data_IF_110964835842
#
_entry.id   IF_110964835842
#
_cell.length_a   1.000
_cell.length_b   1.000
_cell.length_c   1.000
_cell.angle_alpha   90.00
_cell.angle_beta   90.00
_cell.angle_gamma   90.00
#
_symmetry.space_group_name_H-M   'P 1'
#
loop_
_entity.id
_entity.type
_entity.pdbx_description
1 polymer ?
#
# COMPACT_ATOMS: atom_id res chain seq x y z
N UNK A 1 -61.80 24.65 -13.14
CA UNK A 1 -61.28 23.46 -12.96
C UNK A 1 -59.71 23.99 -13.70
N UNK A 2 -58.53 23.18 -12.61
CA UNK A 2 -57.41 23.77 -12.90
C UNK A 2 -56.72 22.36 -12.79
N UNK A 3 -55.60 21.88 -14.11
CA UNK A 3 -54.82 21.09 -14.34
C UNK A 3 -54.15 20.54 -13.60
N UNK A 4 -53.80 19.12 -12.78
CA UNK A 4 -52.61 18.76 -12.47
C UNK A 4 -50.93 18.77 -13.10
N UNK A 5 -50.18 18.94 -12.71
CA UNK A 5 -48.42 18.93 -12.94
C UNK A 5 -48.10 17.36 -12.79
N UNK A 6 -47.34 17.19 -14.53
CA UNK A 6 -46.99 15.95 -14.79
C UNK A 6 -45.77 15.84 -13.01
N UNK A 7 -45.56 14.70 -13.13
CA UNK A 7 -44.43 14.40 -11.91
C UNK A 7 -43.87 13.04 -13.06
N UNK A 8 -42.49 13.34 -13.46
CA UNK A 8 -41.75 12.30 -13.97
C UNK A 8 -41.26 11.75 -13.26
N UNK A 9 -41.62 10.48 -13.70
CA UNK A 9 -40.82 9.17 -12.79
C UNK A 9 -39.33 8.96 -13.18
N UNK A 10 -38.41 9.48 -12.82
CA UNK A 10 -37.10 8.67 -12.80
C UNK A 10 -37.16 7.82 -12.63
N UNK A 11 -36.94 6.56 -13.13
CA UNK A 11 -36.28 5.41 -13.15
C UNK A 11 -34.82 5.32 -12.94
N UNK A 12 -34.50 4.70 -11.34
CA UNK A 12 -33.11 4.33 -10.83
C UNK A 12 -32.55 3.22 -11.48
N UNK A 13 -32.03 3.29 -12.74
CA UNK A 13 -31.30 2.10 -13.25
C UNK A 13 -29.93 2.25 -12.32
N UNK A 14 -30.27 0.56 -11.35
CA UNK A 14 -28.83 0.94 -10.13
C UNK A 14 -28.17 -0.18 -10.87
N UNK A 15 -26.73 0.15 -11.82
CA UNK A 15 -26.22 -0.30 -12.26
C UNK A 15 -24.81 -0.52 -11.43
N UNK A 16 -24.94 -1.94 -10.14
CA UNK A 16 -24.28 -2.55 -9.54
C UNK A 16 -22.76 -3.10 -10.19
N UNK A 17 -21.87 -2.29 -10.50
CA UNK A 17 -20.49 -2.56 -10.59
C UNK A 17 -20.07 -3.20 -9.33
N UNK A 18 -19.68 -4.90 -9.87
CA UNK A 18 -19.85 -5.75 -8.82
C UNK A 18 -18.27 -5.88 -9.66
N UNK A 19 -16.97 -5.36 -8.37
CA UNK A 19 -15.76 -5.46 -8.84
C UNK A 19 -15.53 -7.14 -8.14
N UNK A 20 -15.29 -7.80 -8.86
CA UNK A 20 -14.31 -9.12 -8.74
C UNK A 20 -13.28 -9.26 -7.70
N UNK A 21 -13.45 -8.89 -6.46
CA UNK A 21 -12.19 -8.73 -5.95
C UNK A 21 -11.61 -10.32 -5.46
N UNK A 22 -9.84 -9.76 -6.34
CA UNK A 22 -8.94 -10.87 -5.82
C UNK A 22 -8.85 -11.12 -4.39
N UNK A 23 -8.03 -12.11 -3.97
CA UNK A 23 -7.87 -12.53 -2.72
C UNK A 23 -7.18 -11.76 -2.29
N UNK A 24 -7.16 -11.55 -0.81
CA UNK A 24 -6.15 -10.26 0.17
C UNK A 24 -4.90 -10.89 -0.59
N UNK A 25 -4.18 -9.43 -0.39
CA UNK A 25 -2.44 -9.89 -0.66
C UNK A 25 -1.88 -10.23 1.04
N UNK A 26 -0.85 -11.36 0.66
CA UNK A 26 -0.21 -12.29 1.55
C UNK A 26 0.98 -11.25 1.67
N UNK A 27 0.61 -10.93 3.14
CA UNK A 27 1.62 -10.30 3.96
C UNK A 27 3.07 -11.53 4.89
N UNK A 28 4.12 -11.65 4.23
CA UNK A 28 4.88 -12.10 5.03
C UNK A 28 6.43 -11.76 5.93
N UNK A 29 6.39 -11.60 7.58
CA UNK A 29 7.21 -10.94 7.88
C UNK A 29 6.96 -10.69 9.68
N UNK A 30 7.76 -9.67 10.41
CA UNK A 30 8.97 -8.99 9.86
C UNK A 30 10.20 -9.65 9.70
N UNK A 31 10.48 -9.56 8.04
CA UNK A 31 11.62 -9.78 7.89
C UNK A 31 13.22 -9.64 9.05
N UNK A 32 13.67 -10.62 9.19
CA UNK A 32 14.44 -10.74 10.20
C UNK A 32 15.86 -9.67 10.02
N UNK A 33 16.23 -8.57 10.71
CA UNK A 33 17.66 -7.82 10.00
C UNK A 33 18.59 -8.82 11.26
N UNK A 34 19.53 -8.95 10.34
CA UNK A 34 20.54 -10.08 10.99
C UNK A 34 22.38 -9.05 11.07
N UNK A 35 21.71 -8.02 11.00
CA UNK A 35 23.17 -7.53 10.66
C UNK A 35 22.60 -5.64 11.19
N UNK A 36 23.69 -5.01 11.70
CA UNK A 36 23.09 -3.25 12.02
C UNK A 36 23.52 -2.60 10.64
N UNK A 37 22.46 -1.49 10.30
CA UNK A 37 22.53 -0.51 9.39
C UNK A 37 24.44 -0.30 9.44
N UNK A 38 24.66 0.28 7.85
CA UNK A 38 26.34 0.33 7.56
C UNK A 38 26.68 -1.06 7.40
N UNK A 39 26.63 -2.39 7.70
CA UNK A 39 27.38 -3.35 7.47
C UNK A 39 27.54 -3.90 5.94
N UNK A 40 28.86 -4.18 5.98
CA UNK A 40 28.99 -4.34 4.71
C UNK A 40 28.55 -5.68 3.71
N UNK A 41 27.49 -6.64 5.03
CA UNK A 41 26.90 -7.70 4.13
C UNK A 41 25.17 -7.45 3.84
N UNK A 42 25.28 -6.29 4.28
CA UNK A 42 24.22 -5.63 3.65
C UNK A 42 22.67 -6.69 3.98
N UNK A 43 22.95 -7.02 5.50
CA UNK A 43 21.64 -8.05 6.01
C UNK A 43 20.34 -7.42 6.43
N UNK A 44 20.39 -5.95 6.47
CA UNK A 44 19.25 -5.44 6.87
C UNK A 44 18.56 -4.81 6.05
N UNK A 45 17.63 -3.99 6.13
CA UNK A 45 16.49 -3.15 5.34
C UNK A 45 17.29 -1.95 4.32
N UNK A 46 17.37 -2.44 3.19
CA UNK A 46 17.90 -1.28 2.25
C UNK A 46 17.01 -0.13 2.43
N UNK A 47 17.57 0.82 2.48
CA UNK A 47 16.79 2.55 2.70
C UNK A 47 16.45 2.58 4.48
N UNK A 48 16.92 1.39 5.60
CA UNK A 48 16.87 1.74 6.69
C UNK A 48 16.71 3.24 7.26
N UNK A 49 15.85 3.55 7.86
CA UNK A 49 16.07 5.34 8.70
C UNK A 49 17.33 5.65 9.04
N UNK A 50 17.56 6.96 8.64
CA UNK A 50 18.83 7.98 9.61
C UNK A 50 18.35 8.05 10.62
N UNK A 51 17.10 8.18 11.05
CA UNK A 51 16.70 8.68 12.64
C UNK A 51 17.16 8.05 13.39
N UNK A 52 17.32 7.99 14.76
CA UNK A 52 17.39 7.13 16.06
C UNK A 52 15.45 6.91 16.33
N UNK A 53 15.37 5.82 15.40
CA UNK A 53 14.13 5.79 15.39
C UNK A 53 13.50 5.20 17.32
N UNK A 54 14.24 4.68 17.98
CA UNK A 54 14.22 3.61 19.39
C UNK A 54 14.52 5.07 19.98
N UNK A 55 15.04 5.86 20.29
CA UNK A 55 15.15 7.16 21.10
C UNK A 55 13.80 7.54 20.92
N UNK A 56 13.16 7.69 19.73
CA UNK A 56 11.84 8.32 19.28
C UNK A 56 10.77 7.89 19.65
N UNK A 57 11.17 6.12 20.44
CA UNK A 57 9.69 5.46 20.29
C UNK A 57 9.15 4.84 19.49
N UNK A 58 10.14 4.74 18.55
CA UNK A 58 9.75 3.89 17.21
C UNK A 58 10.69 2.83 16.46
N UNK A 59 9.39 2.29 15.46
CA UNK A 59 10.35 0.82 15.32
C UNK A 59 10.17 0.94 13.41
N UNK A 60 11.29 0.25 13.23
CA UNK A 60 11.39 -0.16 11.70
C UNK A 60 11.26 -1.45 11.21
N UNK A 61 10.49 -2.38 10.71
CA UNK A 61 10.22 -3.28 10.43
C UNK A 61 9.79 -3.96 8.80
N UNK A 62 10.82 -4.27 8.30
CA UNK A 62 10.64 -5.04 7.28
C UNK A 62 9.88 -6.05 6.87
N UNK A 63 8.71 -6.20 5.27
CA UNK A 63 7.83 -7.03 5.04
C UNK A 63 7.71 -7.57 3.54
N UNK A 64 7.46 -9.04 3.35
CA UNK A 64 7.35 -9.14 2.22
C UNK A 64 5.95 -9.34 1.63
N UNK A 65 5.66 -8.90 0.90
CA UNK A 65 4.51 -8.54 -0.07
C UNK A 65 3.85 -9.15 -1.41
N UNK A 66 3.12 -9.75 -1.82
CA UNK A 66 2.23 -10.53 -2.72
C UNK A 66 1.28 -11.04 -2.68
N UNK A 67 0.36 -10.73 -4.01
CA UNK A 67 -0.60 -10.75 -4.55
C UNK A 67 -0.50 -10.83 -6.21
N UNK A 68 -1.59 -10.43 -6.28
CA UNK A 68 -2.11 -10.13 -8.09
C UNK A 68 -2.41 -8.96 -8.64
N UNK A 69 -2.06 -8.33 -9.80
CA UNK A 69 -2.24 -6.97 -10.11
C UNK A 69 -2.80 -7.11 -11.54
N UNK A 70 -3.81 -6.04 -12.38
CA UNK A 70 -4.42 -6.10 -13.26
C UNK A 70 -3.28 -4.50 -13.97
N UNK A 71 -3.48 -4.67 -15.15
CA UNK A 71 -3.03 -3.94 -16.39
C UNK A 71 -4.01 -2.96 -16.18
N UNK A 72 -3.74 -1.90 -16.73
CA UNK A 72 -4.84 -0.69 -16.92
C UNK A 72 -4.53 0.37 -18.34
N UNK A 73 -5.60 0.44 -18.83
CA UNK A 73 -5.35 1.71 -19.48
C UNK A 73 -5.70 3.05 -19.29
N UNK A 74 -4.52 3.91 -18.63
CA UNK A 74 -4.77 5.15 -18.14
C UNK A 74 -5.20 6.35 -18.45
N UNK A 75 -6.11 6.58 -19.74
CA UNK A 75 -6.21 7.85 -20.22
C UNK A 75 -6.55 9.32 -19.42
N UNK A 76 -5.94 10.04 -19.89
CA UNK A 76 -6.00 11.67 -19.28
C UNK A 76 -6.85 11.76 -18.46
N UNK A 77 -6.87 12.08 -17.05
CA UNK A 77 -7.76 12.93 -16.47
C UNK A 77 -9.08 11.46 -16.32
N UNK A 78 -8.99 10.47 -16.89
CA UNK A 78 -10.17 9.51 -16.83
C UNK A 78 -9.80 8.31 -15.84
N UNK A 79 -10.65 7.50 -15.09
CA UNK A 79 -10.76 6.46 -14.52
C UNK A 79 -10.10 5.32 -15.35
N UNK A 80 -8.98 4.76 -15.07
CA UNK A 80 -8.37 3.27 -15.82
C UNK A 80 -9.24 2.24 -16.00
N UNK A 81 -9.16 1.62 -16.97
CA UNK A 81 -9.85 0.28 -17.18
C UNK A 81 -9.23 -0.82 -17.47
N UNK A 82 -9.51 -1.50 -16.54
CA UNK A 82 -8.63 -3.33 -16.31
C UNK A 82 -8.63 -3.71 -18.22
N UNK A 83 -7.20 -3.90 -18.38
CA UNK A 83 -6.93 -4.73 -19.99
C UNK A 83 -6.62 -6.02 -19.36
N UNK A 84 -5.86 -6.95 -18.52
CA UNK A 84 -5.98 -7.74 -18.04
C UNK A 84 -5.32 -7.95 -16.54
N UNK A 85 -5.45 -9.03 -16.37
CA UNK A 85 -5.30 -9.26 -14.89
C UNK A 85 -4.41 -10.48 -14.17
N UNK A 86 -4.39 -10.69 -12.38
CA UNK A 86 -4.35 -11.68 -12.40
C UNK A 86 -2.17 -12.11 -12.71
N UNK A 87 -1.72 -10.85 -12.47
CA UNK A 87 -0.79 -10.66 -12.59
C UNK A 87 0.26 -11.11 -11.42
N UNK A 88 0.87 -11.70 -11.11
CA UNK A 88 1.22 -12.03 -9.57
C UNK A 88 2.43 -11.45 -9.75
N UNK A 89 2.73 -10.79 -8.23
CA UNK A 89 3.97 -10.20 -7.75
C UNK A 89 4.38 -10.09 -6.47
N UNK A 90 5.31 -9.57 -5.92
CA UNK A 90 5.79 -10.50 -4.61
C UNK A 90 6.68 -9.35 -4.47
N UNK A 91 6.57 -8.01 -3.94
CA UNK A 91 7.76 -6.76 -3.09
C UNK A 91 7.72 -6.41 -1.70
N UNK A 92 8.00 -5.41 -1.58
CA UNK A 92 8.38 -5.25 0.13
C UNK A 92 7.62 -4.14 0.26
N UNK A 93 7.77 -3.85 1.99
CA UNK A 93 7.49 -3.22 2.55
C UNK A 93 7.88 -2.96 3.35
N UNK A 94 8.46 -1.20 3.88
CA UNK A 94 9.47 -0.80 5.12
C UNK A 94 8.37 -0.57 6.01
N UNK A 95 8.21 -0.39 6.99
CA UNK A 95 6.69 -0.18 7.79
C UNK A 95 7.94 0.27 9.15
N UNK A 96 7.32 1.82 9.22
CA UNK A 96 7.72 2.49 10.55
C UNK A 96 6.96 3.08 11.34
N UNK A 97 6.52 2.78 12.65
CA UNK A 97 5.33 2.84 13.86
C UNK A 97 5.92 3.26 15.59
N UNK A 98 5.15 3.72 16.08
CA UNK A 98 5.17 3.89 17.43
C UNK A 98 5.05 2.21 17.49
N UNK A 99 6.27 2.28 18.54
CA UNK A 99 6.83 0.70 19.66
C UNK A 99 5.34 0.34 20.47
N UNK A 100 5.01 1.45 20.74
CA UNK A 100 3.66 1.05 21.88
C UNK A 100 2.47 1.31 20.77
N UNK A 101 1.85 0.65 20.74
CA UNK A 101 0.72 0.85 20.10
C UNK A 101 -0.64 1.88 20.57
N UNK A 102 0.02 2.14 21.77
CA UNK A 102 -1.14 3.29 22.68
C UNK A 102 -0.45 4.80 22.22
N UNK A 103 0.50 4.86 21.65
CA UNK A 103 1.24 5.88 20.66
C UNK A 103 0.27 5.88 19.55
N UNK A 104 -0.11 5.13 18.59
CA UNK A 104 -0.34 5.07 17.38
C UNK A 104 -1.73 5.72 17.44
N UNK A 105 -1.85 7.03 16.67
CA UNK A 105 -3.29 7.77 16.30
C UNK A 105 -4.42 7.10 15.51
N UNK A 106 -4.13 6.12 14.96
CA UNK A 106 -4.70 5.29 14.03
C UNK A 106 -4.71 5.65 12.41
N UNK A 107 -3.52 6.52 12.19
CA UNK A 107 -3.35 6.80 10.86
C UNK A 107 -1.97 6.50 10.30
N UNK A 108 -2.44 5.85 9.13
CA UNK A 108 -0.98 4.89 8.79
C UNK A 108 -1.00 5.83 7.58
N UNK A 109 0.08 6.47 6.81
CA UNK A 109 0.71 7.36 5.81
C UNK A 109 1.64 6.15 4.93
N UNK A 110 0.76 6.05 3.66
CA UNK A 110 1.46 5.15 2.63
C UNK A 110 2.09 5.52 1.78
N UNK A 111 3.86 5.88 1.46
CA UNK A 111 4.30 6.09 0.30
C UNK A 111 4.78 5.50 -0.84
N UNK A 112 4.14 5.68 -1.79
CA UNK A 112 4.71 5.21 -3.01
C UNK A 112 6.33 5.79 -3.31
N UNK A 113 7.35 4.62 -2.86
CA UNK A 113 8.79 5.30 -2.78
C UNK A 113 9.23 5.36 -4.71
N UNK A 114 9.93 6.86 -4.43
CA UNK A 114 10.41 7.56 -5.51
C UNK A 114 11.78 6.81 -6.23
N UNK A 115 11.85 6.04 -7.16
CA UNK A 115 12.81 5.63 -7.51
C UNK A 115 13.65 6.55 -8.96
N UNK A 116 13.75 7.83 -8.96
CA UNK A 116 14.46 8.80 -9.40
C UNK A 116 15.65 8.32 -9.52
N UNK A 117 16.55 7.97 -8.63
CA UNK A 117 18.16 7.83 -8.20
C UNK A 117 18.61 6.37 -8.44
N UNK A 118 17.42 5.25 -9.62
CA UNK A 118 17.76 4.06 -9.80
C UNK A 118 17.60 3.31 -8.39
N UNK A 119 17.20 3.42 -7.68
CA UNK A 119 16.71 2.85 -6.32
C UNK A 119 15.29 3.22 -5.62
N UNK A 120 14.84 2.82 -4.70
CA UNK A 120 14.11 3.14 -3.35
C UNK A 120 14.10 4.27 -3.02
N UNK A 121 13.45 5.75 -2.34
CA UNK A 121 13.95 6.89 -1.83
C UNK A 121 12.48 6.32 -1.14
N UNK A 122 12.76 7.05 0.53
CA UNK A 122 11.69 7.68 1.00
C UNK A 122 11.38 9.08 1.35
N UNK A 123 11.38 9.89 0.37
CA UNK A 123 11.14 11.15 0.11
C UNK A 123 10.26 11.95 0.71
N UNK A 124 9.31 11.73 1.16
CA UNK A 124 7.87 11.70 1.88
C UNK A 124 8.36 11.67 3.47
N UNK A 125 8.37 10.27 3.78
CA UNK A 125 9.58 10.43 5.17
C UNK A 125 10.60 11.40 5.73
N UNK A 126 11.74 11.05 4.34
CA UNK A 126 12.92 11.90 4.81
C UNK A 126 12.67 13.62 5.13
N UNK A 127 11.31 13.99 3.98
CA UNK A 127 10.39 15.59 4.76
C UNK A 127 9.91 15.53 5.83
N UNK A 128 9.08 14.84 6.47
CA UNK A 128 8.17 15.05 7.52
C UNK A 128 8.23 13.70 8.47
N UNK A 129 9.34 12.99 8.47
CA UNK A 129 9.32 12.08 9.47
C UNK A 129 9.49 12.71 11.02
N UNK A 130 9.69 14.08 10.98
CA UNK A 130 9.49 14.72 12.94
C UNK A 130 8.12 14.60 13.06
N UNK A 131 6.98 15.41 12.26
CA UNK A 131 5.76 15.34 12.61
C UNK A 131 5.09 14.28 12.42
N UNK A 132 5.36 13.28 11.68
CA UNK A 132 4.83 11.82 11.99
C UNK A 132 5.25 11.25 12.94
N UNK A 133 6.31 11.55 13.79
CA UNK A 133 6.83 10.58 15.09
C UNK A 133 5.57 11.75 15.91
N UNK A 134 6.31 12.60 15.98
CA UNK A 134 5.60 13.57 17.41
C UNK A 134 3.84 13.30 17.53
N UNK A 135 3.33 13.33 16.19
CA UNK A 135 2.10 12.84 15.83
C UNK A 135 1.43 11.27 16.09
N UNK A 136 2.09 10.17 16.32
CA UNK A 136 1.89 9.09 16.51
C UNK A 136 1.38 8.06 15.28
N UNK A 137 2.10 8.86 13.80
CA UNK A 137 1.68 8.44 13.17
C UNK A 137 2.62 6.78 12.64
N UNK A 138 2.03 6.14 11.79
CA UNK A 138 2.72 4.69 11.30
C UNK A 138 3.06 5.55 9.84
N UNK A 139 3.99 4.46 9.04
CA UNK A 139 4.28 4.73 7.75
C UNK A 139 4.57 3.57 7.17
N UNK A 140 4.72 3.80 6.18
CA UNK A 140 4.78 2.34 4.90
C UNK A 140 5.07 2.93 3.45
N UNK A 141 6.69 2.70 3.30
CA UNK A 141 6.71 2.59 2.30
C UNK A 141 6.87 1.02 1.30
N UNK A 142 6.31 1.80 0.02
CA UNK A 142 6.46 0.43 -1.01
C UNK A 142 7.02 0.62 -2.24
N UNK A 143 7.85 -0.27 -2.18
CA UNK A 143 8.31 -0.94 -3.35
C UNK A 143 7.42 -1.45 -4.60
N UNK A 144 6.78 -0.22 -5.20
CA UNK A 144 5.54 -0.54 -6.49
C UNK A 144 6.37 -0.62 -7.72
N UNK A 145 7.67 -0.52 -8.04
CA UNK A 145 8.22 -0.12 -9.48
C UNK A 145 9.93 -0.83 -9.40
N UNK A 146 9.60 -1.38 -11.14
CA UNK A 146 10.44 -2.56 -11.43
C UNK A 146 11.82 -1.84 -10.81
N UNK A 147 12.46 -1.03 -11.39
CA UNK A 147 13.78 -0.03 -10.76
C UNK A 147 14.35 -0.49 -9.55
N UNK A 148 13.07 -0.03 -8.67
CA UNK A 148 13.63 -0.26 -6.98
C UNK A 148 13.77 -1.38 -6.82
N UNK A 149 12.51 -2.03 -7.38
CA UNK A 149 12.85 -3.99 -7.02
C UNK A 149 14.07 -4.79 -7.35
N UNK A 150 14.29 -3.86 -8.53
CA UNK A 150 15.70 -4.86 -9.28
C UNK A 150 17.15 -4.09 -8.68
N UNK A 151 16.81 -2.63 -8.04
CA UNK A 151 18.01 -2.38 -7.02
C UNK A 151 18.15 -3.03 -5.53
N UNK A 152 17.32 -3.57 -5.09
CA UNK A 152 16.77 -4.53 -3.83
C UNK A 152 17.51 -6.28 -4.39
N UNK A 153 17.44 -6.55 -5.07
CA UNK A 153 18.32 -7.78 -5.74
C UNK A 153 20.26 -7.27 -6.03
N UNK A 154 20.06 -6.18 -6.47
CA UNK A 154 21.83 -6.05 -6.21
C UNK A 154 21.90 -5.78 -5.17
N UNK A 155 21.77 -5.10 -4.30
CA UNK A 155 21.89 -4.81 -2.60
C UNK A 155 22.15 -5.88 -1.89
N UNK A 156 21.13 -7.22 -2.22
CA UNK A 156 21.51 -8.06 -1.38
C UNK A 156 20.29 -9.44 -2.34
N UNK A 157 20.88 -10.53 -2.80
CA UNK A 157 20.36 -11.35 -3.64
C UNK A 157 20.01 -12.48 -2.79
N UNK A 158 20.08 -12.35 -1.44
CA UNK A 158 19.73 -13.65 -0.84
C UNK A 158 18.27 -12.83 0.44
N UNK A 159 18.80 -11.91 0.10
CA UNK A 159 17.55 -11.18 0.56
C UNK A 159 16.07 -11.23 -0.39
N UNK A 160 16.82 -10.50 -1.17
CA UNK A 160 15.46 -9.80 -1.89
C UNK A 160 15.57 -10.26 -3.16
N UNK A 161 16.49 -11.60 -3.82
CA UNK A 161 16.26 -12.57 -4.83
C UNK A 161 14.46 -12.67 -4.96
N UNK A 162 13.80 -13.26 -4.01
CA UNK A 162 12.47 -14.10 -4.44
C UNK A 162 11.54 -12.84 -4.72
N UNK A 163 11.87 -11.30 -4.81
CA UNK A 163 11.20 -10.46 -4.98
C UNK A 163 10.49 -10.09 -7.00
N UNK A 164 10.08 -10.11 -7.28
CA UNK A 164 9.05 -9.68 -8.45
C UNK A 164 7.92 -8.85 -8.62
N UNK A 165 8.23 -7.85 -9.71
CA UNK A 165 6.91 -6.86 -9.43
C UNK A 165 6.66 -6.83 -11.56
N UNK A 166 6.72 -7.66 -12.35
CA UNK A 166 7.17 -8.11 -13.46
C UNK A 166 6.03 -9.09 -13.96
N UNK A 167 5.78 -9.84 -12.99
CA UNK A 167 5.25 -11.24 -13.40
C UNK A 167 5.92 -12.16 -14.32
N UNK A 168 7.39 -12.60 -13.74
CA UNK A 168 7.97 -13.05 -14.43
C UNK A 168 8.60 -12.53 -15.95
N UNK A 169 8.81 -11.45 -15.87
CA UNK A 169 9.11 -10.61 -17.02
C UNK A 169 8.05 -11.07 -18.32
N UNK A 170 6.60 -11.04 -17.63
CA UNK A 170 5.62 -10.61 -18.99
C UNK A 170 4.96 -9.51 -18.96
N UNK A 171 5.86 -8.55 -18.04
CA UNK A 171 5.19 -7.35 -17.42
C UNK A 171 6.44 -6.31 -17.67
N UNK A 172 7.10 -5.81 -18.31
CA UNK A 172 8.47 -4.69 -19.12
C UNK A 172 8.13 -3.67 -18.67
N UNK A 173 7.00 -3.02 -18.28
CA UNK A 173 7.26 -1.37 -17.51
C UNK A 173 5.91 -1.84 -16.13
N UNK A 174 5.82 -0.44 -15.38
CA UNK A 174 5.39 -0.56 -14.22
C UNK A 174 4.27 -0.64 -14.17
N UNK A 175 3.41 -0.94 -14.98
CA UNK A 175 1.85 -1.33 -15.07
C UNK A 175 0.89 -2.25 -13.61
N UNK A 176 1.79 -2.77 -13.27
CA UNK A 176 0.94 -3.55 -12.07
C UNK A 176 1.12 -2.55 -10.66
N UNK A 177 1.71 -1.36 -11.45
CA UNK A 177 2.40 -1.06 -9.74
C UNK A 177 0.74 -0.03 -8.91
N UNK A 178 0.07 0.43 -9.92
CA UNK A 178 -1.05 1.16 -9.30
C UNK A 178 -1.93 0.04 -8.84
N UNK A 179 -2.06 -1.58 -8.62
CA UNK A 179 -2.38 -1.78 -8.00
C UNK A 179 -1.78 -3.18 -6.64
N UNK A 180 -0.47 -2.76 -7.01
CA UNK A 180 0.49 -2.86 -5.94
C UNK A 180 0.51 -1.99 -4.83
N UNK A 181 0.25 -0.86 -5.10
CA UNK A 181 0.68 0.21 -3.75
C UNK A 181 -0.86 -0.12 -3.52
N UNK A 182 -2.21 0.17 -4.27
CA UNK A 182 -3.23 0.39 -3.52
C UNK A 182 -3.73 -0.47 -2.66
N UNK A 183 -3.51 -2.29 -2.85
CA UNK A 183 -3.71 -3.28 -2.10
C UNK A 183 -2.70 -3.33 -0.72
N UNK A 184 -2.02 -2.57 -0.46
CA UNK A 184 -1.49 -1.96 0.46
C UNK A 184 -2.70 -1.59 2.02
N UNK A 185 -3.52 -0.82 1.18
CA UNK A 185 -4.58 -0.27 2.10
C UNK A 185 -5.68 -1.57 2.54
N UNK A 186 -5.78 -2.48 2.11
CA UNK A 186 -5.84 -3.79 2.16
C UNK A 186 -5.37 -4.53 3.18
N UNK A 187 -4.10 -4.86 2.84
CA UNK A 187 -2.81 -5.33 3.51
C UNK A 187 -2.59 -5.18 4.97
N UNK A 188 -2.54 -3.89 5.19
CA UNK A 188 -2.62 -2.90 6.38
C UNK A 188 -4.15 -3.31 7.11
N UNK A 189 -4.75 -4.01 6.98
CA UNK A 189 -6.49 -3.98 7.70
C UNK A 189 -6.85 -5.52 7.50
N UNK A 190 -5.53 -6.04 7.41
CA UNK A 190 -5.29 -7.85 8.08
C UNK A 190 -5.65 -8.10 9.44
N UNK A 191 -5.92 -9.11 9.62
CA UNK A 191 -6.13 -9.63 11.29
C UNK A 191 -4.51 -10.45 11.52
N UNK A 192 -3.80 -10.54 9.97
CA UNK A 192 -2.48 -11.05 10.39
C UNK A 192 -1.46 -10.48 10.15
N UNK A 193 -2.02 -8.85 9.74
CA UNK A 193 -0.77 -8.20 9.28
C UNK A 193 -1.09 -7.34 11.06
N UNK A 194 -1.23 -7.39 11.73
CA UNK A 194 -1.60 -7.32 13.18
C UNK A 194 -0.69 -5.97 13.63
N UNK A 195 0.03 -5.24 13.25
CA UNK A 195 1.37 -4.14 13.51
C UNK A 195 0.04 -3.02 13.57
N UNK A 196 -0.57 -2.71 13.11
CA UNK A 196 -1.18 -1.42 12.69
C UNK A 196 -2.79 -0.92 13.33
N UNK A 197 -3.49 -2.27 12.87
CA UNK A 197 -5.47 -2.25 13.42
C UNK A 197 -5.40 -0.80 12.66
N UNK A 198 -5.60 -0.19 11.72
CA UNK A 198 -5.62 1.03 11.48
C UNK A 198 -7.06 2.00 11.49
N UNK A 199 -7.21 2.73 11.87
CA UNK A 199 -8.46 3.93 11.82
C UNK A 199 -8.78 4.26 10.68
N UNK A 200 -7.53 5.03 9.95
CA UNK A 200 -7.33 5.68 8.90
C UNK A 200 -6.06 5.13 8.32
N UNK A 201 -6.43 5.50 6.76
CA UNK A 201 -4.99 5.38 5.70
C UNK A 201 -5.45 6.50 5.08
N UNK A 202 -3.92 7.07 4.51
CA UNK A 202 -3.77 8.50 3.85
C UNK A 202 -2.77 7.86 2.79
N UNK A 203 -2.90 8.12 2.19
CA UNK A 203 -1.83 7.28 0.79
C UNK A 203 -1.39 8.98 0.28
N UNK A 204 0.11 8.82 0.10
CA UNK A 204 0.56 10.10 -0.43
C UNK A 204 1.02 9.36 -1.75
N UNK A 205 0.95 9.46 -2.88
CA UNK A 205 1.47 8.97 -4.62
C UNK A 205 2.32 10.50 -5.31
N UNK A 206 3.31 10.86 -4.78
CA UNK A 206 4.28 11.70 -6.09
C UNK A 206 4.89 10.94 -7.15
N UNK A 207 3.83 10.36 -8.00
CA UNK A 207 4.42 9.93 -8.99
C UNK A 207 4.66 11.04 -10.30
N UNK A 208 6.56 10.88 -10.14
CA UNK A 208 6.65 11.89 -10.68
C UNK A 208 6.54 11.57 -12.09
N UNK A 209 5.44 12.03 -12.84
CA UNK A 209 4.91 12.47 -13.79
C UNK A 209 3.53 12.20 -13.96
N UNK A 210 2.75 11.67 -13.06
CA UNK A 210 1.29 12.37 -12.87
C UNK A 210 0.77 12.22 -11.58
N UNK A 211 0.09 13.46 -10.33
CA UNK A 211 -0.30 13.23 -9.67
C UNK A 211 -1.96 12.11 -9.50
N UNK A 212 -1.61 11.27 -8.47
CA UNK A 212 -2.54 10.31 -8.31
C UNK A 212 -2.87 10.53 -6.15
N UNK A 213 -4.04 10.22 -6.03
CA UNK A 213 -4.51 10.51 -4.66
C UNK A 213 -5.94 9.58 -4.83
N UNK A 214 -5.44 8.49 -4.28
CA UNK A 214 -6.60 7.13 -3.55
C UNK A 214 -7.34 7.97 -2.72
N UNK A 215 -8.48 8.28 -2.33
CA UNK A 215 -9.54 8.58 -1.03
C UNK A 215 -10.16 7.52 -1.22
N UNK A 216 -9.68 6.62 -0.47
CA UNK A 216 -10.83 5.58 0.47
C UNK A 216 -12.03 5.71 0.75
N UNK A 217 -13.34 5.71 -0.35
CA UNK A 217 -14.41 6.29 0.80
C UNK A 217 -15.32 5.68 1.93
N UNK A 218 -16.16 5.77 2.93
CA UNK A 218 -16.39 5.17 3.98
C UNK A 218 -17.30 4.24 3.50
N UNK A 219 -18.17 4.65 2.25
CA UNK A 219 -19.60 3.40 1.22
C UNK A 219 -18.35 1.96 1.10
N UNK A 220 -17.16 1.73 1.17
CA UNK A 220 -16.86 0.96 1.05
C UNK A 220 -16.93 -0.33 2.32
N UNK A 221 -17.22 0.51 3.33
CA UNK A 221 -17.45 0.28 4.18
C UNK A 221 -18.30 -0.66 5.78
N UNK A 222 -19.72 -0.99 4.25
CA UNK A 222 -20.53 -1.66 4.67
C UNK A 222 -21.16 -2.95 4.15
N UNK A 223 -20.08 -3.78 4.10
CA UNK A 223 -21.04 -5.37 3.98
C UNK A 223 -19.92 -6.60 4.84
N UNK A 224 -20.20 -6.18 6.20
CA UNK A 224 -19.97 -6.77 7.25
C UNK A 224 -20.53 -6.93 8.70
N UNK A 225 -21.39 -7.02 8.47
CA UNK A 225 -22.32 -6.66 9.74
C UNK A 225 -23.63 -6.97 10.29
N UNK A 226 -23.83 -8.55 9.83
CA UNK A 226 -25.03 -9.20 10.19
C UNK A 226 -24.87 -10.78 10.46
N UNK A 227 -24.36 -11.52 11.66
CA UNK A 227 -24.60 -12.28 11.67
C UNK A 227 -24.19 -12.84 13.40
N UNK A 228 -25.19 -12.39 13.78
CA UNK A 228 -25.08 -12.92 15.56
C UNK A 228 -27.12 -13.15 15.84
N UNK A 229 -27.06 -14.63 15.53
CA UNK A 229 -28.63 -15.12 16.37
C UNK A 229 -28.55 -14.74 17.60
N UNK A 230 -29.63 -14.39 18.14
CA UNK A 230 -30.18 -14.70 19.14
C UNK A 230 -31.14 -15.74 19.18
N UNK A 231 -30.63 -16.94 19.71
CA UNK A 231 -32.02 -17.74 20.55
C UNK A 231 -32.13 -17.83 21.85
N UNK A 232 -33.63 -17.03 22.21
CA UNK A 232 -34.12 -17.09 23.15
C UNK A 232 -35.53 -16.76 23.51
#
# INVERSE_FOLDING_TARGET
MPKPHLISTLWFVSLSIGFLFGANPIVSGPIARKTAAGDPAHNYPFFSALEDLNRRGYVEQEYFYSGTANRYETPAGATGKVIDGNHKYKTRLLVRRPADAKKFNGTVIVEWNNVTSGHDLDIDWYQIHDYLMRSGYAWIGVSAQRVGVAALKVWNKDRYGSLDVTADLTVMDDALSYDIFADVGRAAREPRADFLRPRRIEAAARVCHRPFAVRFAPSDLRQFGSSAGSSV
#
